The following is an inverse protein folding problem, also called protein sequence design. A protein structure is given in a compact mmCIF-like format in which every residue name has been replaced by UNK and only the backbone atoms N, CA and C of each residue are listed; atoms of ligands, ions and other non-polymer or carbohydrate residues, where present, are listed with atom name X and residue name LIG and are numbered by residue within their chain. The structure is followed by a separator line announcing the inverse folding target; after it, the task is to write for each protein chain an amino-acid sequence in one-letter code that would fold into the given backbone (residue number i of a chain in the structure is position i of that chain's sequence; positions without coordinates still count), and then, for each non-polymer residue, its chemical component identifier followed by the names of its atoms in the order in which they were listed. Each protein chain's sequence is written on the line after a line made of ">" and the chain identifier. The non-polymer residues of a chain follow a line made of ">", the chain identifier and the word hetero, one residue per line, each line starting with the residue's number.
data_IF_024222448077
#
_entry.id   IF_024222448077
#
_cell.length_a   1.000
_cell.length_b   1.000
_cell.length_c   1.000
_cell.angle_alpha   90.00
_cell.angle_beta   90.00
_cell.angle_gamma   90.00
#
_symmetry.space_group_name_H-M   'P 1'
#
loop_
_entity.id
_entity.type
_entity.pdbx_description
1 polymer ?
#
# COMPACT_ATOMS: atom_id res chain seq x y z
N UNK A 1 -38.06 43.21 41.28
CA UNK A 1 -36.84 42.75 41.58
C UNK A 1 -35.74 42.26 40.42
N UNK A 2 -35.31 42.96 39.88
CA UNK A 2 -34.22 42.09 38.16
C UNK A 2 -33.09 43.47 38.18
N UNK A 3 -31.92 42.35 38.79
CA UNK A 3 -30.66 43.92 38.39
C UNK A 3 -30.26 43.44 36.88
N UNK A 4 -29.36 44.78 36.21
CA UNK A 4 -29.01 45.04 35.11
C UNK A 4 -27.62 44.42 34.76
N UNK A 5 -27.67 43.67 34.08
CA UNK A 5 -25.54 43.22 33.42
C UNK A 5 -25.09 44.36 32.98
N UNK A 6 -23.93 44.74 33.67
CA UNK A 6 -23.27 45.74 33.05
C UNK A 6 -22.49 44.84 31.51
N UNK A 7 -22.26 45.57 30.85
CA UNK A 7 -21.21 45.43 29.32
C UNK A 7 -19.84 45.71 29.61
N UNK A 8 -18.94 44.77 29.95
CA UNK A 8 -17.51 45.81 29.90
C UNK A 8 -17.00 45.39 28.48
N UNK A 9 -16.59 46.86 28.35
CA UNK A 9 -16.23 47.24 26.84
C UNK A 9 -14.67 46.29 26.86
N UNK A 10 -13.77 45.97 26.15
CA UNK A 10 -12.31 45.83 26.14
C UNK A 10 -11.38 46.79 25.70
N UNK A 11 -10.41 47.26 26.12
CA UNK A 11 -9.79 48.03 25.51
C UNK A 11 -8.62 47.93 24.44
N UNK A 12 -8.42 48.76 22.88
CA UNK A 12 -8.02 48.67 21.85
C UNK A 12 -5.97 48.36 22.21
N UNK A 13 -5.86 47.27 21.58
CA UNK A 13 -4.45 47.08 21.17
C UNK A 13 -3.88 47.90 19.59
N UNK A 14 -2.66 48.51 20.39
CA UNK A 14 -1.76 49.49 20.02
C UNK A 14 -1.02 48.56 19.28
N UNK A 15 -0.74 49.58 17.40
CA UNK A 15 0.00 49.08 16.46
C UNK A 15 1.54 49.10 16.90
N UNK A 16 2.87 48.05 16.33
CA UNK A 16 4.21 48.30 16.40
C UNK A 16 4.42 48.85 15.43
N UNK A 17 5.01 50.16 15.26
CA UNK A 17 6.05 50.83 13.99
C UNK A 17 7.32 49.95 13.88
N UNK A 18 7.70 50.56 12.83
CA UNK A 18 8.40 49.52 12.04
C UNK A 18 10.18 49.99 12.48
N UNK A 19 10.77 48.63 12.80
CA UNK A 19 12.69 49.23 12.89
C UNK A 19 13.37 48.95 12.00
N UNK A 20 14.07 50.13 10.90
CA UNK A 20 15.25 49.80 10.13
C UNK A 20 16.47 49.12 10.98
N UNK A 21 16.72 49.06 10.23
CA UNK A 21 17.91 48.18 10.42
C UNK A 21 18.98 47.41 9.35
N UNK A 22 19.53 48.08 8.79
CA UNK A 22 20.80 48.08 7.61
C UNK A 22 21.44 46.40 8.07
N UNK A 23 21.69 45.88 7.02
CA UNK A 23 22.63 44.32 7.04
C UNK A 23 23.47 43.85 5.73
N UNK A 24 24.08 44.38 5.22
CA UNK A 24 25.38 43.86 4.78
C UNK A 24 25.63 42.64 4.44
N UNK A 25 25.23 42.36 2.99
CA UNK A 25 25.81 40.95 2.54
C UNK A 25 26.68 41.35 1.67
N UNK A 26 28.12 39.69 2.25
CA UNK A 26 28.93 39.77 2.14
C UNK A 26 28.71 38.07 1.02
N UNK A 27 29.51 38.45 -0.22
CA UNK A 27 29.29 37.64 -0.94
C UNK A 27 30.44 36.52 -1.04
N UNK A 28 30.20 35.11 -0.59
CA UNK A 28 31.47 34.12 -0.65
C UNK A 28 31.47 33.27 -2.24
N UNK A 29 31.66 33.55 -3.21
CA UNK A 29 32.02 32.12 -4.15
C UNK A 29 32.73 31.12 -3.61
N UNK A 30 32.47 30.03 -3.81
CA UNK A 30 33.50 29.09 -4.03
C UNK A 30 33.06 27.92 -5.03
N UNK A 31 33.74 28.47 -6.14
CA UNK A 31 33.72 27.39 -7.40
C UNK A 31 34.41 25.75 -6.66
N UNK A 32 33.84 24.77 -7.01
CA UNK A 32 34.81 23.74 -7.06
C UNK A 32 34.51 22.99 -8.53
N UNK A 33 35.97 22.87 -9.37
CA UNK A 33 35.84 22.08 -10.56
C UNK A 33 35.92 20.46 -10.53
N UNK A 34 35.40 19.37 -11.32
CA UNK A 34 35.47 17.64 -10.92
C UNK A 34 36.91 17.73 -11.31
N UNK A 35 37.43 16.53 -10.48
CA UNK A 35 38.88 15.88 -11.01
C UNK A 35 38.90 14.56 -11.75
N UNK A 36 39.03 14.49 -13.12
CA UNK A 36 38.96 13.46 -13.61
C UNK A 36 39.71 11.98 -12.95
N UNK A 37 39.18 11.04 -13.26
CA UNK A 37 39.90 9.75 -13.01
C UNK A 37 39.58 8.54 -14.02
N UNK A 38 40.87 8.39 -14.60
CA UNK A 38 41.46 7.54 -15.78
C UNK A 38 40.86 5.86 -15.55
N UNK A 39 40.95 5.05 -16.25
CA UNK A 39 40.74 3.87 -16.22
C UNK A 39 42.42 3.29 -16.48
N UNK A 40 42.95 1.94 -15.90
CA UNK A 40 43.66 0.99 -16.28
C UNK A 40 43.82 -0.20 -15.38
N UNK A 41 43.93 -1.26 -16.57
CA UNK A 41 43.69 -2.77 -15.85
C UNK A 41 44.97 -3.70 -15.12
N UNK A 42 44.19 -4.72 -14.95
CA UNK A 42 45.50 -5.91 -15.19
C UNK A 42 45.94 -6.83 -13.81
N UNK A 43 46.04 -7.81 -14.07
CA UNK A 43 46.57 -8.84 -13.24
C UNK A 43 46.25 -9.83 -12.02
N UNK A 44 46.00 -11.20 -11.83
CA UNK A 44 46.19 -11.94 -11.73
C UNK A 44 47.43 -12.79 -11.35
N UNK A 45 48.56 -13.72 -10.87
CA UNK A 45 47.79 -14.80 -10.35
C UNK A 45 48.65 -15.21 -8.97
N UNK A 46 48.18 -16.16 -8.07
CA UNK A 46 48.08 -17.40 -7.77
C UNK A 46 49.49 -17.55 -6.38
N UNK A 47 48.88 -18.30 -5.42
CA UNK A 47 49.95 -19.24 -4.74
C UNK A 47 49.17 -19.69 -3.32
N UNK A 48 48.82 -20.80 -3.53
CA UNK A 48 48.78 -21.23 -2.28
C UNK A 48 50.38 -21.76 -1.70
N UNK A 49 50.54 -22.49 -0.63
CA UNK A 49 49.90 -23.35 0.84
C UNK A 49 50.47 -23.31 2.08
N UNK A 50 49.79 -23.75 2.84
CA UNK A 50 50.46 -24.59 4.12
C UNK A 50 50.86 -23.68 5.75
N UNK A 51 50.39 -24.20 6.47
CA UNK A 51 50.60 -24.33 7.97
C UNK A 51 49.85 -24.82 9.04
N UNK A 52 49.72 -25.92 9.48
CA UNK A 52 49.19 -26.67 10.34
C UNK A 52 50.44 -26.28 11.64
N UNK A 53 49.60 -26.25 12.74
CA UNK A 53 49.94 -26.91 14.42
C UNK A 53 49.33 -26.19 15.64
N UNK A 54 48.50 -26.83 16.20
CA UNK A 54 48.96 -27.33 17.64
C UNK A 54 49.46 -26.45 18.40
N UNK A 55 49.13 -26.00 20.20
CA UNK A 55 48.21 -27.13 21.00
C UNK A 55 48.18 -26.58 22.02
N UNK A 56 47.28 -26.77 23.29
CA UNK A 56 46.55 -26.63 24.50
C UNK A 56 47.44 -26.03 25.67
N UNK A 57 46.69 -25.10 26.54
CA UNK A 57 46.64 -24.98 27.46
C UNK A 57 45.58 -24.30 28.75
N UNK A 58 45.10 -25.52 29.71
CA UNK A 58 44.06 -24.96 30.77
C UNK A 58 44.24 -23.66 31.86
N UNK A 59 43.73 -22.81 32.20
CA UNK A 59 43.54 -23.02 33.78
C UNK A 59 42.59 -21.43 34.13
N UNK A 60 41.71 -22.14 34.92
CA UNK A 60 41.10 -21.02 35.75
C UNK A 60 41.05 -19.96 36.66
N UNK A 61 40.55 -19.13 36.84
CA UNK A 61 40.68 -18.32 37.32
C UNK A 61 38.50 -17.38 38.09
N UNK A 62 38.65 -17.55 39.01
CA UNK A 62 37.32 -17.13 39.31
C UNK A 62 37.33 -15.64 40.48
N UNK A 63 36.33 -14.94 40.05
CA UNK A 63 36.28 -13.98 41.16
C UNK A 63 34.46 -14.02 40.67
N UNK A 64 33.47 -13.67 41.81
CA UNK A 64 32.60 -13.88 42.53
C UNK A 64 32.41 -11.91 42.80
N UNK A 65 31.15 -11.75 42.78
CA UNK A 65 30.54 -10.13 43.22
C UNK A 65 29.91 -9.43 42.22
N UNK A 66 28.98 -9.01 41.94
CA UNK A 66 27.89 -9.31 42.63
C UNK A 66 27.00 -7.96 41.97
N UNK A 67 25.80 -7.94 41.73
CA UNK A 67 24.47 -7.00 41.76
C UNK A 67 23.50 -7.65 41.69
N UNK A 68 22.52 -7.43 42.22
CA UNK A 68 21.00 -7.68 42.12
C UNK A 68 20.51 -6.92 40.33
N UNK A 69 19.07 -7.39 39.60
CA UNK A 69 18.24 -6.79 39.43
C UNK A 69 17.25 -8.18 39.59
N UNK A 70 16.31 -7.69 39.93
CA UNK A 70 14.77 -8.73 39.56
C UNK A 70 14.68 -8.41 38.33
N UNK A 71 15.00 -9.27 37.57
CA UNK A 71 14.33 -9.60 35.85
C UNK A 71 13.66 -10.85 36.25
N UNK A 72 12.49 -11.15 36.54
CA UNK A 72 12.36 -12.58 36.10
C UNK A 72 12.70 -12.92 34.57
N UNK A 73 13.50 -13.72 34.52
CA UNK A 73 13.49 -14.19 32.99
C UNK A 73 13.02 -15.35 33.72
N UNK A 74 12.07 -15.68 32.65
CA UNK A 74 11.04 -16.97 32.63
C UNK A 74 11.90 -17.35 31.10
N UNK A 75 12.63 -18.58 32.37
CA UNK A 75 13.73 -19.46 31.41
C UNK A 75 12.53 -20.48 30.43
N UNK A 76 12.34 -20.12 29.73
CA UNK A 76 12.00 -20.77 28.59
C UNK A 76 12.90 -21.74 28.05
N UNK A 77 13.47 -22.82 28.62
CA UNK A 77 13.48 -24.01 28.62
C UNK A 77 12.64 -25.27 28.96
N UNK A 78 12.80 -25.71 27.63
CA UNK A 78 12.43 -26.80 26.75
C UNK A 78 10.36 -26.89 26.67
N UNK A 79 10.60 -25.87 25.14
CA UNK A 79 10.00 -26.39 24.64
C UNK A 79 10.30 -27.69 23.41
N UNK A 80 10.24 -29.14 23.85
CA UNK A 80 10.44 -29.74 23.09
C UNK A 80 9.24 -30.02 21.63
N UNK A 81 10.07 -29.98 21.05
CA UNK A 81 9.75 -29.92 19.46
C UNK A 81 8.89 -31.25 19.40
N UNK A 82 7.41 -30.97 19.83
CA UNK A 82 6.57 -32.43 19.21
C UNK A 82 7.12 -32.36 18.12
N UNK A 83 8.24 -33.52 17.35
CA UNK A 83 8.36 -33.75 16.64
C UNK A 83 7.83 -35.15 15.35
N UNK A 84 7.23 -34.65 14.98
CA UNK A 84 6.11 -35.29 14.00
C UNK A 84 4.66 -34.71 13.72
N UNK A 85 4.43 -33.38 13.46
CA UNK A 85 3.46 -33.24 12.70
C UNK A 85 4.03 -33.35 10.91
N UNK A 86 3.57 -34.46 10.39
CA UNK A 86 4.07 -35.33 9.93
C UNK A 86 3.46 -34.48 8.12
N UNK A 87 4.04 -34.64 7.44
CA UNK A 87 3.59 -33.72 5.86
C UNK A 87 2.29 -34.55 5.86
N UNK A 88 1.36 -33.91 6.18
CA UNK A 88 -0.03 -33.81 6.77
C UNK A 88 -1.10 -33.13 5.19
N UNK A 89 -1.46 -33.40 4.82
CA UNK A 89 -2.08 -32.56 3.31
C UNK A 89 -3.07 -32.09 4.26
N UNK A 90 -3.16 -30.78 4.41
CA UNK A 90 -4.15 -30.24 5.08
C UNK A 90 -5.61 -30.28 4.36
N UNK A 91 -6.86 -31.31 5.63
CA UNK A 91 -7.98 -31.16 5.53
C UNK A 91 -8.55 -30.76 3.54
N UNK A 92 -8.77 -31.70 2.75
CA UNK A 92 -9.51 -31.01 1.26
C UNK A 92 -10.50 -30.31 1.53
N UNK A 93 -11.36 -30.03 2.72
CA UNK A 93 -11.86 -28.58 2.60
C UNK A 93 -11.62 -27.60 3.27
N UNK A 94 -10.68 -27.29 4.23
CA UNK A 94 -9.61 -26.33 4.41
C UNK A 94 -8.86 -25.88 3.14
N UNK A 95 -8.39 -26.45 1.94
CA UNK A 95 -7.83 -26.51 1.08
C UNK A 95 -8.63 -25.38 -0.11
N UNK A 96 -9.85 -25.81 -0.35
CA UNK A 96 -10.77 -25.80 -1.11
C UNK A 96 -11.63 -24.35 -0.47
N UNK A 97 -11.61 -24.30 0.71
CA UNK A 97 -12.23 -23.26 1.42
C UNK A 97 -11.12 -21.75 0.95
N UNK A 98 -9.73 -22.02 1.37
CA UNK A 98 -8.45 -20.75 1.18
C UNK A 98 -8.81 -20.50 -0.31
N UNK A 99 -8.62 -22.03 -0.88
CA UNK A 99 -8.94 -21.39 -2.45
C UNK A 99 -9.83 -20.55 -3.21
N UNK A 100 -11.05 -21.02 -2.81
CA UNK A 100 -12.04 -20.10 -3.43
C UNK A 100 -11.96 -18.67 -2.41
N UNK A 101 -11.38 -18.69 -1.29
CA UNK A 101 -10.94 -17.29 -0.85
C UNK A 101 -10.09 -16.07 -1.85
N UNK A 102 -9.30 -17.10 -2.26
CA UNK A 102 -8.14 -16.11 -3.54
C UNK A 102 -8.40 -15.63 -4.55
N UNK A 103 -10.45 -16.07 -4.83
CA UNK A 103 -10.85 -15.22 -5.79
C UNK A 103 -11.46 -13.98 -5.76
N UNK A 104 -11.36 -13.75 -4.07
CA UNK A 104 -12.02 -12.34 -3.12
C UNK A 104 -10.68 -11.68 -3.26
N UNK A 105 -9.48 -11.98 -3.56
CA UNK A 105 -8.49 -10.90 -3.48
C UNK A 105 -8.59 -9.68 -4.19
N UNK A 106 -8.25 -8.00 -3.40
CA UNK A 106 -8.58 -7.17 -4.22
C UNK A 106 -7.38 -7.05 -5.60
N UNK A 107 -7.78 -6.22 -6.12
CA UNK A 107 -7.02 -6.20 -7.85
C UNK A 107 -5.61 -5.32 -7.41
N UNK A 108 -5.91 -4.46 -6.72
CA UNK A 108 -4.58 -3.59 -6.48
C UNK A 108 -3.93 -4.14 -4.76
N UNK A 109 -2.64 -4.24 -4.48
CA UNK A 109 -2.17 -4.66 -3.15
C UNK A 109 -0.73 -3.75 -2.86
N UNK A 110 -1.16 -3.26 -1.54
CA UNK A 110 0.15 -2.24 -1.79
C UNK A 110 0.91 -2.61 -0.30
N UNK A 111 2.26 -2.01 -0.26
CA UNK A 111 3.42 -2.75 0.18
C UNK A 111 4.60 -1.82 0.79
N UNK A 112 4.80 -1.24 2.34
CA UNK A 112 6.10 -0.89 2.26
C UNK A 112 6.71 -1.55 2.60
N UNK A 113 8.32 -1.29 2.13
CA UNK A 113 9.67 -2.40 2.19
C UNK A 113 10.74 -1.65 2.78
N UNK A 114 12.09 -2.57 3.33
CA UNK A 114 13.19 -1.87 3.49
C UNK A 114 13.87 -3.40 3.26
N UNK A 115 15.18 -2.50 3.40
CA UNK A 115 16.46 -3.81 3.38
C UNK A 115 16.12 -4.63 4.39
N UNK A 116 15.76 -4.35 5.78
CA UNK A 116 16.02 -5.34 6.54
C UNK A 116 14.54 -5.57 6.91
N UNK A 117 12.88 -5.97 5.74
CA UNK A 117 11.67 -6.27 6.23
C UNK A 117 12.30 -8.08 5.79
N UNK A 118 11.52 -8.23 7.49
CA UNK A 118 11.35 -9.83 7.46
C UNK A 118 10.53 -10.28 6.46
N UNK A 119 9.96 -9.70 6.21
CA UNK A 119 8.79 -10.28 5.61
C UNK A 119 9.15 -10.12 3.76
N UNK A 120 10.11 -9.95 3.64
CA UNK A 120 10.34 -9.73 2.23
C UNK A 120 11.42 -8.30 1.38
N UNK A 121 12.05 -8.54 0.99
CA UNK A 121 13.13 -7.09 0.49
C UNK A 121 12.92 -6.93 -1.10
N UNK A 122 13.33 -6.06 -1.67
CA UNK A 122 13.21 -5.76 -3.05
C UNK A 122 14.80 -5.61 -3.69
N UNK A 123 15.05 -6.41 -4.64
CA UNK A 123 16.12 -6.67 -5.40
C UNK A 123 15.97 -5.74 -6.43
N UNK A 124 16.83 -5.02 -6.98
CA UNK A 124 17.15 -4.53 -8.27
C UNK A 124 18.57 -4.90 -8.63
N UNK A 125 18.48 -5.31 -10.31
CA UNK A 125 19.17 -5.74 -11.13
C UNK A 125 19.19 -5.12 -12.01
N UNK A 126 19.87 -4.10 -12.73
CA UNK A 126 19.43 -2.91 -13.69
C UNK A 126 18.38 -2.79 -13.87
N UNK A 127 17.17 -2.58 -14.90
CA UNK A 127 15.62 -2.16 -15.17
C UNK A 127 14.69 -3.74 -14.20
N UNK A 128 15.47 -4.72 -13.71
CA UNK A 128 14.80 -5.52 -13.51
C UNK A 128 14.47 -5.28 -11.92
N UNK A 129 13.33 -5.30 -11.64
CA UNK A 129 13.08 -4.94 -9.69
C UNK A 129 11.89 -6.23 -9.35
N UNK A 130 12.73 -6.71 -8.27
CA UNK A 130 11.67 -7.97 -7.50
C UNK A 130 11.48 -7.87 -6.29
N UNK A 131 10.38 -8.46 -5.37
CA UNK A 131 9.77 -8.02 -4.47
C UNK A 131 10.06 -9.84 -4.28
N UNK A 132 11.12 -9.87 -3.32
CA UNK A 132 11.75 -11.35 -3.04
C UNK A 132 11.49 -11.62 -1.02
N UNK A 133 11.06 -12.66 -1.11
CA UNK A 133 10.66 -13.42 0.51
C UNK A 133 11.85 -13.44 0.80
N UNK A 134 11.44 -13.17 2.41
CA UNK A 134 12.97 -13.86 3.09
C UNK A 134 14.19 -15.03 2.55
N UNK A 135 13.26 -15.95 2.76
CA UNK A 135 13.55 -17.55 2.22
C UNK A 135 14.32 -17.42 1.05
N UNK A 136 13.91 -16.94 -0.09
CA UNK A 136 13.88 -16.57 -1.39
C UNK A 136 15.34 -16.01 -1.69
N UNK A 137 15.84 -15.09 -1.04
CA UNK A 137 16.99 -14.39 -1.37
C UNK A 137 18.18 -14.75 -1.54
N UNK A 138 18.41 -16.27 -1.28
CA UNK A 138 20.11 -16.99 -1.94
C UNK A 138 19.76 -17.20 -3.01
N UNK A 139 18.65 -17.24 -3.46
CA UNK A 139 18.52 -17.66 -4.69
C UNK A 139 17.72 -19.12 -4.59
N UNK A 140 17.17 -19.68 -3.87
CA UNK A 140 15.90 -20.91 -3.12
C UNK A 140 14.54 -20.36 -3.85
N UNK A 141 14.29 -21.56 -4.60
CA UNK A 141 13.05 -21.27 -5.17
C UNK A 141 11.82 -21.30 -4.01
N UNK A 142 11.04 -20.44 -3.92
CA UNK A 142 10.11 -20.85 -2.80
C UNK A 142 8.87 -22.51 -3.57
N UNK A 143 8.64 -22.87 -2.76
CA UNK A 143 7.78 -23.99 -3.24
C UNK A 143 7.01 -23.57 -4.06
N UNK A 144 6.40 -24.98 -5.18
CA UNK A 144 5.42 -24.60 -6.24
C UNK A 144 4.14 -24.41 -5.69
N UNK A 145 3.71 -25.16 -4.57
CA UNK A 145 2.36 -24.83 -3.80
C UNK A 145 2.33 -24.86 -1.96
N UNK A 146 1.90 -23.95 -1.85
CA UNK A 146 2.00 -23.25 -0.29
C UNK A 146 1.64 -24.72 0.79
N UNK A 147 0.72 -25.31 0.57
CA UNK A 147 0.72 -27.06 1.02
C UNK A 147 1.54 -27.80 0.88
N UNK A 148 3.17 -27.81 0.25
CA UNK A 148 3.89 -28.50 0.66
C UNK A 148 4.79 -27.69 0.90
N UNK A 149 4.91 -26.60 1.87
CA UNK A 149 5.46 -26.03 2.89
C UNK A 149 5.65 -26.87 4.05
N UNK A 150 6.76 -27.25 4.37
CA UNK A 150 6.94 -27.65 5.88
C UNK A 150 6.72 -26.89 7.01
N UNK A 151 5.75 -27.46 8.01
CA UNK A 151 5.29 -26.63 9.16
C UNK A 151 4.34 -25.19 8.59
N UNK A 152 3.78 -24.89 7.65
CA UNK A 152 3.27 -23.86 7.08
C UNK A 152 2.80 -23.03 7.86
N UNK A 153 1.94 -23.57 9.48
CA UNK A 153 1.45 -23.08 10.42
C UNK A 153 2.47 -22.08 11.31
N UNK A 154 3.39 -22.83 11.40
CA UNK A 154 4.98 -22.37 12.36
C UNK A 154 5.42 -21.10 11.15
N UNK A 155 5.56 -21.30 9.84
CA UNK A 155 6.28 -19.94 9.39
C UNK A 155 5.22 -19.16 9.25
N UNK A 156 4.07 -19.16 9.14
CA UNK A 156 2.91 -18.17 9.20
C UNK A 156 3.05 -17.77 10.71
N UNK A 157 2.90 -18.18 11.50
CA UNK A 157 3.01 -17.74 12.73
C UNK A 157 4.13 -16.82 13.17
N UNK A 158 5.53 -17.57 12.70
CA UNK A 158 6.76 -16.65 12.62
C UNK A 158 6.79 -15.31 11.96
N UNK A 159 6.56 -15.67 11.03
CA UNK A 159 6.12 -14.24 9.36
C UNK A 159 5.29 -12.68 9.88
N UNK A 160 4.23 -13.15 11.21
CA UNK A 160 3.46 -12.29 11.37
C UNK A 160 3.73 -11.81 12.41
N UNK A 161 4.30 -12.69 13.89
CA UNK A 161 4.72 -12.01 14.51
C UNK A 161 6.35 -11.46 14.71
N UNK A 162 6.55 -11.62 13.32
CA UNK A 162 8.18 -11.13 12.86
C UNK A 162 9.18 -11.29 13.94
N UNK A 163 8.85 -12.63 13.93
CA UNK A 163 10.25 -13.36 14.33
C UNK A 163 11.44 -13.64 14.23
N UNK A 164 12.26 -12.85 14.09
CA UNK A 164 13.70 -13.00 13.32
C UNK A 164 14.60 -14.12 13.97
N UNK A 165 15.03 -14.95 13.50
CA UNK A 165 15.39 -15.40 11.23
C UNK A 165 14.27 -16.05 11.12
N UNK A 166 13.26 -15.86 11.02
CA UNK A 166 12.24 -16.75 10.65
C UNK A 166 12.85 -16.79 8.75
N UNK A 167 13.39 -17.82 8.04
CA UNK A 167 13.13 -17.40 6.66
C UNK A 167 11.28 -17.93 6.08
N UNK A 168 10.79 -16.85 6.07
CA UNK A 168 9.28 -17.20 5.49
C UNK A 168 9.31 -17.08 3.45
N UNK A 169 8.67 -17.84 3.10
CA UNK A 169 8.55 -17.48 1.70
C UNK A 169 7.01 -16.54 0.94
N UNK A 170 6.84 -16.20 2.15
CA UNK A 170 5.78 -14.62 2.04
C UNK A 170 5.95 -13.08 1.99
N UNK A 171 5.62 -12.24 1.51
CA UNK A 171 5.70 -11.36 1.51
C UNK A 171 4.47 -10.70 2.12
N UNK A 172 4.24 -9.59 3.09
CA UNK A 172 3.27 -9.38 3.75
C UNK A 172 2.70 -7.67 2.36
N UNK A 173 1.48 -7.71 2.28
CA UNK A 173 0.99 -6.39 1.65
C UNK A 173 -0.24 -5.83 2.49
N UNK A 174 -1.19 -5.32 1.77
CA UNK A 174 -2.25 -4.57 2.37
C UNK A 174 -3.42 -4.09 1.00
N UNK A 175 -4.18 -4.03 1.53
CA UNK A 175 -5.22 -3.49 0.37
C UNK A 175 -5.32 -1.94 0.06
N UNK A 176 -5.00 -1.11 1.58
CA UNK A 176 -4.77 -0.04 1.91
C UNK A 176 -3.39 0.33 1.41
N UNK A 177 -3.69 1.81 0.85
CA UNK A 177 -2.73 2.22 0.86
C UNK A 177 -2.01 2.86 2.23
N UNK A 178 -2.88 3.70 2.98
CA UNK A 178 -2.62 3.66 4.39
C UNK A 178 -1.81 3.43 4.76
N UNK A 179 -2.47 1.75 5.13
CA UNK A 179 -1.64 1.23 5.86
C UNK A 179 -0.08 0.59 5.92
N UNK A 180 0.03 0.48 3.94
CA UNK A 180 1.45 0.26 3.38
C UNK A 180 2.33 1.56 4.35
N UNK A 181 1.67 3.01 3.92
CA UNK A 181 2.28 3.61 5.04
C UNK A 181 2.35 4.38 6.48
N UNK A 182 1.34 3.60 7.03
CA UNK A 182 1.49 3.52 8.49
C UNK A 182 2.86 2.40 8.73
N UNK A 183 2.69 1.44 8.45
CA UNK A 183 3.71 0.77 8.59
C UNK A 183 5.36 1.32 8.05
N UNK A 184 5.94 2.19 7.20
CA UNK A 184 6.67 2.68 6.76
C UNK A 184 7.15 3.43 7.57
N UNK A 185 5.65 4.42 8.36
CA UNK A 185 5.79 5.92 8.99
C UNK A 185 6.80 5.47 10.69
N UNK A 186 6.36 4.25 11.05
CA UNK A 186 7.17 3.68 12.52
C UNK A 186 8.67 3.33 12.09
N UNK A 187 8.77 3.30 10.88
CA UNK A 187 10.56 3.06 10.58
C UNK A 187 11.17 3.64 10.57
N UNK A 188 10.59 4.92 9.46
CA UNK A 188 11.59 6.37 9.25
C UNK A 188 13.11 5.68 8.60
N UNK A 189 12.69 4.53 7.65
CA UNK A 189 13.94 3.92 7.18
C UNK A 189 13.82 5.11 5.75
N UNK A 190 14.92 5.78 5.16
CA UNK A 190 15.36 6.55 4.04
C UNK A 190 15.54 5.61 2.76
N UNK A 191 15.90 4.53 2.54
CA UNK A 191 15.99 2.94 1.81
C UNK A 191 14.45 2.42 1.84
N UNK A 192 13.48 3.22 2.68
CA UNK A 192 12.06 2.24 2.64
C UNK A 192 11.61 2.61 1.39
N UNK A 193 10.93 1.55 0.98
CA UNK A 193 10.05 1.89 -0.69
C UNK A 193 8.83 1.45 -0.10
N UNK A 194 8.05 2.18 -1.13
CA UNK A 194 6.09 1.83 -1.39
C UNK A 194 6.11 1.33 -2.70
N UNK A 195 5.26 0.17 -2.47
CA UNK A 195 5.03 -0.85 -3.55
C UNK A 195 3.75 -1.12 -4.13
N UNK A 196 3.31 -0.94 -5.25
CA UNK A 196 1.75 -1.65 -5.78
C UNK A 196 2.27 -2.48 -6.59
N UNK A 197 1.19 -3.81 -6.31
CA UNK A 197 0.65 -5.08 -7.45
C UNK A 197 -0.66 -4.65 -7.95
N UNK A 198 -0.26 -5.23 -9.16
CA UNK A 198 -1.89 -5.62 -9.82
C UNK A 198 -2.23 -6.99 -9.99
N UNK A 199 -2.56 -7.62 -9.46
CA UNK A 199 -3.30 -9.30 -8.71
C UNK A 199 -3.40 -10.02 -9.92
N UNK A 200 -4.19 -9.45 -11.14
CA UNK A 200 -4.33 -9.77 -12.09
C UNK A 200 -3.35 -10.22 -13.16
N UNK A 201 -2.49 -9.24 -12.81
CA UNK A 201 -0.81 -10.28 -13.93
C UNK A 201 -0.44 -11.43 -12.39
N UNK A 202 -0.73 -11.57 -11.50
CA UNK A 202 -0.14 -12.74 -11.16
C UNK A 202 -1.05 -13.78 -10.71
N UNK A 203 -1.87 -14.39 -11.94
CA UNK A 203 -2.89 -15.67 -11.63
C UNK A 203 -2.26 -16.99 -11.09
N UNK A 204 -1.20 -17.66 -11.35
CA UNK A 204 -0.73 -18.24 -10.29
C UNK A 204 -0.08 -17.98 -8.85
N UNK A 205 0.05 -16.89 -8.53
CA UNK A 205 0.79 -16.80 -7.61
C UNK A 205 -0.27 -16.48 -6.62
N UNK A 206 -0.31 -17.23 -5.83
CA UNK A 206 -1.26 -17.79 -4.13
C UNK A 206 -0.67 -16.71 -3.49
N UNK A 207 -2.40 -15.70 -3.14
CA UNK A 207 -2.28 -14.71 -1.87
C UNK A 207 -3.78 -15.14 -1.30
N UNK A 208 -2.79 -14.87 0.11
CA UNK A 208 -4.23 -14.80 0.85
C UNK A 208 -4.45 -13.98 1.89
N UNK A 209 -5.41 -13.63 2.16
CA UNK A 209 -5.81 -12.54 3.16
C UNK A 209 -5.65 -13.68 4.73
N UNK A 210 -5.02 -12.57 5.51
CA UNK A 210 -4.76 -13.47 6.47
C UNK A 210 -5.80 -14.10 7.51
N UNK A 211 -6.84 -12.79 7.77
CA UNK A 211 -8.79 -13.68 8.33
C UNK A 211 -9.12 -15.21 7.46
N UNK A 212 -8.56 -14.81 6.22
CA UNK A 212 -8.88 -16.35 5.56
C UNK A 212 -7.90 -17.44 6.43
N UNK A 213 -7.00 -17.24 6.56
CA UNK A 213 -5.86 -18.17 7.06
C UNK A 213 -6.69 -18.42 8.53
N UNK A 214 -6.31 -17.11 9.30
CA UNK A 214 -7.36 -17.36 10.58
C UNK A 214 -8.81 -18.34 10.47
N UNK A 215 -10.24 -18.20 9.80
CA UNK A 215 -11.06 -18.81 9.56
C UNK A 215 -10.55 -20.49 9.49
N UNK A 216 -9.38 -21.01 9.05
CA UNK A 216 -9.07 -22.19 8.74
C UNK A 216 -8.38 -22.77 9.58
N UNK A 217 -7.61 -22.03 11.04
CA UNK A 217 -7.11 -22.36 11.57
C UNK A 217 -5.36 -22.62 11.32
N UNK A 218 -4.79 -22.32 10.47
CA UNK A 218 -3.59 -21.58 10.22
C UNK A 218 -2.75 -20.49 11.17
N UNK A 219 -3.69 -19.90 11.65
CA UNK A 219 -3.55 -18.08 12.63
C UNK A 219 -4.08 -18.48 13.30
N UNK A 220 -3.46 -17.99 14.18
CA UNK A 220 -4.80 -17.28 15.55
C UNK A 220 -5.15 -15.69 15.73
N UNK A 221 -4.27 -15.08 15.39
CA UNK A 221 -4.00 -13.71 15.47
C UNK A 221 -4.96 -13.07 14.50
N UNK A 222 -5.25 -11.55 15.40
CA UNK A 222 -6.07 -10.83 14.08
C UNK A 222 -4.75 -9.74 13.44
N UNK A 223 -4.80 -10.70 12.12
CA UNK A 223 -4.13 -9.64 11.33
C UNK A 223 -5.05 -9.03 9.84
N UNK A 224 -5.84 -8.29 10.66
CA UNK A 224 -7.25 -7.89 8.90
C UNK A 224 -6.80 -7.34 8.14
N UNK A 225 -5.50 -6.66 8.07
CA UNK A 225 -5.31 -5.67 6.97
C UNK A 225 -4.64 -6.36 6.18
N UNK A 226 -3.50 -8.00 6.38
CA UNK A 226 -2.67 -8.10 5.69
C UNK A 226 -2.83 -9.37 4.84
N UNK A 227 -2.15 -9.47 3.77
CA UNK A 227 -2.43 -10.45 2.49
C UNK A 227 -1.07 -10.50 2.05
N UNK A 228 -1.07 -12.52 2.13
CA UNK A 228 0.56 -12.76 2.19
C UNK A 228 0.36 -13.63 0.41
N UNK A 229 1.52 -12.72 -0.01
CA UNK A 229 1.76 -12.83 -1.41
C UNK A 229 2.85 -14.36 -1.34
N UNK A 230 2.84 -15.31 -1.67
CA UNK A 230 3.76 -16.31 -1.68
C UNK A 230 4.85 -15.99 -2.91
N UNK A 231 6.14 -16.53 -2.59
CA UNK A 231 6.89 -16.56 -3.73
C UNK A 231 7.63 -15.07 -4.20
N UNK A 232 8.51 -15.11 -5.39
CA UNK A 232 8.88 -13.58 -5.85
C UNK A 232 7.72 -13.09 -6.92
N UNK A 233 7.83 -11.57 -6.19
CA UNK A 233 6.90 -10.96 -7.28
C UNK A 233 7.68 -10.45 -8.24
N UNK A 234 7.70 -11.11 -9.74
CA UNK A 234 8.71 -10.02 -10.58
C UNK A 234 8.15 -8.95 -11.23
N UNK A 235 8.62 -7.70 -11.28
CA UNK A 235 8.60 -6.60 -11.59
C UNK A 235 9.44 -6.11 -13.21
N UNK A 236 9.04 -5.16 -13.15
CA UNK A 236 9.53 -4.58 -14.70
C UNK A 236 8.46 -3.75 -15.77
N UNK A 237 8.64 -3.27 -16.77
CA UNK A 237 7.64 -2.93 -17.80
C UNK A 237 5.99 -3.92 -17.70
N UNK A 238 5.21 -3.75 -17.53
CA UNK A 238 3.95 -4.53 -17.56
C UNK A 238 3.82 -5.39 -16.92
N UNK A 239 4.64 -5.59 -15.77
CA UNK A 239 4.77 -6.77 -14.65
C UNK A 239 3.24 -6.96 -14.35
N UNK A 240 2.81 -5.76 -13.83
CA UNK A 240 2.15 -5.59 -12.88
C UNK A 240 2.55 -5.37 -11.56
N UNK A 241 3.86 -5.09 -10.93
CA UNK A 241 4.61 -4.71 -10.20
C UNK A 241 5.39 -3.78 -10.52
N UNK A 242 5.11 -2.38 -9.70
CA UNK A 242 5.81 -1.06 -9.46
C UNK A 242 6.53 -0.80 -7.65
N UNK A 243 7.64 -0.08 -7.74
CA UNK A 243 8.12 0.05 -6.46
C UNK A 243 8.90 1.51 -6.77
N UNK A 244 8.36 2.24 -6.20
CA UNK A 244 9.20 3.69 -5.76
C UNK A 244 9.78 4.19 -4.05
N UNK A 245 10.62 4.77 -4.08
CA UNK A 245 11.60 5.29 -3.35
C UNK A 245 10.67 5.72 -2.12
N UNK A 246 10.88 6.10 -1.02
CA UNK A 246 9.91 6.96 -0.02
C UNK A 246 9.97 8.24 -0.26
N UNK A 247 11.90 8.49 -0.93
CA UNK A 247 11.65 10.00 -1.04
C UNK A 247 11.11 10.60 -2.27
N UNK A 248 10.65 9.41 -2.79
CA UNK A 248 10.00 10.31 -4.15
C UNK A 248 8.72 10.48 -3.93
N UNK A 249 8.20 9.35 -2.76
CA UNK A 249 6.99 9.57 -2.57
C UNK A 249 6.95 10.65 -1.54
N UNK A 250 7.28 11.15 -0.35
CA UNK A 250 7.43 12.22 0.17
C UNK A 250 8.26 13.32 -0.55
N UNK A 251 6.64 14.34 -0.46
CA UNK A 251 7.50 16.00 -1.12
C UNK A 251 5.94 16.90 -0.09
N UNK A 252 5.90 17.80 -0.41
CA UNK A 252 4.68 18.67 -0.08
C UNK A 252 3.92 18.19 -0.48
N UNK A 253 3.54 17.16 -1.27
CA UNK A 253 2.50 17.07 -2.19
C UNK A 253 1.88 15.62 -1.06
N UNK A 254 2.51 14.78 -0.60
CA UNK A 254 1.87 14.07 0.17
C UNK A 254 1.32 14.63 1.52
N UNK A 255 1.98 15.39 2.53
CA UNK A 255 1.71 16.69 3.43
C UNK A 255 0.41 17.11 2.85
N UNK A 256 0.20 17.59 2.06
CA UNK A 256 -1.61 17.98 1.12
C UNK A 256 -1.96 17.14 1.61
N UNK A 257 -2.44 15.73 1.40
CA UNK A 257 -3.08 14.70 1.51
C UNK A 257 -3.50 14.58 2.82
N UNK A 258 -2.46 14.79 3.65
CA UNK A 258 -2.62 13.91 4.78
C UNK A 258 -2.29 14.96 5.94
N UNK A 259 -2.34 16.30 5.72
CA UNK A 259 -2.63 17.36 6.59
C UNK A 259 -2.76 17.05 8.25
N UNK A 260 -3.85 16.30 8.58
CA UNK A 260 -4.15 16.22 9.57
C UNK A 260 -3.73 14.92 10.63
N UNK A 261 -2.47 14.24 10.14
CA UNK A 261 -2.32 13.21 11.18
C UNK A 261 -0.84 13.11 11.56
N UNK A 262 -0.10 14.70 11.57
CA UNK A 262 1.16 14.49 11.41
C UNK A 262 1.47 13.63 13.34
N UNK A 263 0.66 13.80 14.57
CA UNK A 263 0.80 14.00 15.71
C UNK A 263 1.45 12.15 16.06
N UNK A 264 0.53 11.67 15.69
CA UNK A 264 0.47 10.11 16.01
C UNK A 264 -0.32 9.57 15.01
N UNK A 265 0.35 8.58 14.06
CA UNK A 265 -0.17 6.83 13.23
C UNK A 265 0.00 6.26 14.08
N UNK A 266 -0.56 5.77 15.36
CA UNK A 266 -0.62 4.21 16.31
C UNK A 266 -1.75 3.94 15.23
N UNK A 267 -1.69 2.75 14.34
CA UNK A 267 -2.65 1.86 13.72
C UNK A 267 -3.88 2.00 13.75
N UNK A 268 -4.43 2.28 14.94
CA UNK A 268 -5.37 2.12 15.38
C UNK A 268 -6.03 3.71 15.06
N UNK A 269 -5.53 4.58 15.48
CA UNK A 269 -6.56 5.75 14.79
C UNK A 269 -6.56 5.58 13.35
N UNK A 270 -5.87 5.45 12.10
CA UNK A 270 -6.46 4.91 10.69
C UNK A 270 -7.22 3.94 10.89
N UNK A 271 -7.27 2.97 11.73
CA UNK A 271 -8.76 2.08 11.72
C UNK A 271 -9.68 2.25 12.58
N UNK A 272 -10.23 3.54 13.03
CA UNK A 272 -11.31 3.51 13.48
C UNK A 272 -12.52 3.55 12.59
N UNK A 273 -13.30 2.52 13.09
CA UNK A 273 -14.67 2.33 12.56
C UNK A 273 -15.07 3.27 11.83
N UNK A 274 -14.99 4.04 10.30
CA UNK A 274 -15.83 4.83 10.75
C UNK A 274 -17.42 5.51 11.08
N UNK A 275 -17.68 6.41 12.30
CA UNK A 275 -19.11 6.78 12.62
C UNK A 275 -19.51 7.31 11.39
N UNK A 276 -20.58 7.27 11.41
CA UNK A 276 -21.66 7.31 10.04
C UNK A 276 -21.62 8.88 10.49
N UNK A 277 -21.14 9.37 11.38
CA UNK A 277 -21.45 10.96 12.17
C UNK A 277 -19.51 11.58 11.70
N UNK A 278 -18.94 11.07 10.86
CA UNK A 278 -17.66 11.58 10.68
C UNK A 278 -18.04 12.59 9.20
N UNK A 279 -17.61 14.10 9.35
CA UNK A 279 -17.88 15.06 8.63
C UNK A 279 -17.18 14.52 7.03
N UNK A 280 -18.00 14.56 6.46
CA UNK A 280 -17.65 14.47 5.05
C UNK A 280 -16.39 15.73 4.61
N UNK A 281 -15.60 15.23 4.28
CA UNK A 281 -14.26 16.35 4.00
C UNK A 281 -14.18 16.63 2.41
N UNK A 282 -14.67 18.00 1.86
CA UNK A 282 -14.62 18.42 0.54
C UNK A 282 -13.81 18.14 -0.14
N UNK A 283 -13.52 17.61 -1.10
CA UNK A 283 -12.45 17.55 -2.03
C UNK A 283 -12.16 18.75 -3.10
N UNK A 284 -10.59 18.62 -2.64
CA UNK A 284 -9.87 19.93 -3.25
C UNK A 284 -9.58 19.78 -4.89
N UNK A 285 -8.65 20.99 -5.19
CA UNK A 285 -8.22 20.87 -6.23
C UNK A 285 -6.82 20.42 -6.26
N UNK A 286 -6.24 21.01 -5.13
CA UNK A 286 -4.90 20.57 -4.38
C UNK A 286 -4.35 19.73 -4.46
N UNK A 287 -5.32 18.49 -3.67
CA UNK A 287 -5.65 17.28 -3.31
C UNK A 287 -5.94 16.51 -4.28
N UNK A 288 -6.41 16.33 -5.36
CA UNK A 288 -6.48 15.92 -6.74
C UNK A 288 -5.38 16.01 -7.38
N UNK A 289 -4.67 16.98 -7.30
CA UNK A 289 -2.95 17.46 -7.86
C UNK A 289 -2.35 16.88 -7.83
N UNK A 290 -2.24 16.82 -6.09
CA UNK A 290 -1.17 15.96 -5.42
C UNK A 290 -1.12 14.79 -5.24
N UNK A 291 -2.64 13.92 -5.28
CA UNK A 291 -2.65 12.60 -6.05
C UNK A 291 -2.34 12.27 -6.86
N UNK A 292 -2.41 12.95 -8.38
CA UNK A 292 -1.75 12.20 -9.58
C UNK A 292 -0.20 12.79 -9.30
N UNK A 293 0.04 13.85 -8.86
CA UNK A 293 1.82 13.62 -8.73
C UNK A 293 2.47 12.69 -8.59
N UNK A 294 2.37 12.36 -6.88
CA UNK A 294 2.11 10.67 -6.11
C UNK A 294 2.21 9.51 -7.62
N UNK A 295 1.00 9.46 -7.88
CA UNK A 295 0.27 8.09 -8.51
C UNK A 295 1.08 8.43 -9.76
N UNK A 296 1.54 9.45 -10.41
CA UNK A 296 2.45 9.46 -11.80
C UNK A 296 4.18 8.86 -11.66
N UNK A 297 4.69 8.62 -10.70
CA UNK A 297 5.58 7.86 -9.76
C UNK A 297 5.54 6.81 -10.40
N UNK A 298 4.17 6.12 -10.04
CA UNK A 298 4.19 4.22 -9.97
C UNK A 298 3.73 4.16 -11.70
N UNK A 299 3.83 5.15 -12.39
CA UNK A 299 3.44 4.78 -13.92
C UNK A 299 2.15 4.72 -14.64
N UNK A 300 1.73 4.60 -15.84
CA UNK A 300 0.67 4.53 -16.15
C UNK A 300 -0.42 3.73 -15.92
N UNK A 301 -0.15 2.71 -15.45
CA UNK A 301 -0.54 1.20 -15.25
C UNK A 301 -1.43 1.48 -13.97
N UNK A 302 -0.49 2.40 -12.94
CA UNK A 302 -1.01 2.23 -11.58
C UNK A 302 -1.78 3.71 -11.26
N UNK A 303 -1.39 4.54 -12.45
CA UNK A 303 -2.38 6.19 -11.73
C UNK A 303 -3.23 6.35 -11.11
N UNK A 304 -4.40 5.27 -11.78
CA UNK A 304 -6.03 5.48 -11.44
C UNK A 304 -6.18 4.93 -10.01
N UNK A 305 -5.46 3.47 -9.92
CA UNK A 305 -5.66 3.13 -8.52
C UNK A 305 -4.69 3.46 -7.09
N UNK A 306 -3.86 4.44 -7.73
CA UNK A 306 -2.96 5.12 -6.56
C UNK A 306 -3.59 6.26 -6.73
N UNK A 307 -4.28 7.18 -7.85
CA UNK A 307 -4.65 8.13 -7.06
C UNK A 307 -6.26 7.70 -6.52
N UNK A 308 -7.03 6.83 -6.73
CA UNK A 308 -8.33 6.38 -6.23
C UNK A 308 -8.24 6.22 -4.01
N UNK A 309 -7.28 5.00 -4.14
CA UNK A 309 -6.69 4.74 -2.66
C UNK A 309 -5.84 6.11 -2.05
N UNK A 310 -5.37 6.99 -2.34
CA UNK A 310 -5.11 8.72 -1.94
C UNK A 310 -5.73 8.53 -1.71
N UNK A 311 -7.09 9.08 -2.49
CA UNK A 311 -7.94 9.83 -2.40
C UNK A 311 -9.30 9.69 -0.96
N UNK A 312 -9.17 8.37 -0.69
CA UNK A 312 -10.04 7.74 -0.61
C UNK A 312 -9.59 7.18 1.19
N UNK A 313 -8.26 7.62 1.71
CA UNK A 313 -8.04 7.55 3.11
C UNK A 313 -8.47 8.63 4.13
N UNK A 314 -9.49 9.64 3.62
CA UNK A 314 -10.32 10.28 3.92
C UNK A 314 -12.04 9.95 4.02
N UNK A 315 -12.86 10.68 4.68
CA UNK A 315 -14.35 11.09 4.36
C UNK A 315 -14.63 11.86 3.14
N UNK A 316 -14.75 11.29 1.88
CA UNK A 316 -15.62 11.53 0.67
C UNK A 316 -17.15 11.63 0.38
N UNK A 317 -17.41 12.62 -0.73
CA UNK A 317 -18.78 12.55 -0.84
C UNK A 317 -19.39 11.42 -1.56
N UNK A 318 -18.31 10.82 -2.18
CA UNK A 318 -18.95 9.06 -2.81
C UNK A 318 -18.98 8.65 -2.18
N UNK A 319 -18.98 8.21 -0.64
CA UNK A 319 -19.69 7.52 0.32
C UNK A 319 -21.33 7.44 0.37
N UNK A 320 -21.83 8.24 -0.22
CA UNK A 320 -23.29 8.60 -0.53
C UNK A 320 -23.50 9.27 -2.01
N UNK A 321 -23.14 7.67 -3.04
CA UNK A 321 -23.33 8.18 -4.58
C UNK A 321 -24.28 9.49 -4.96
N UNK A 322 -25.37 8.86 -4.57
CA UNK A 322 -26.52 9.81 -4.94
C UNK A 322 -26.47 11.24 -4.44
N UNK A 323 -25.56 11.82 -3.92
CA UNK A 323 -25.34 13.03 -3.44
C UNK A 323 -24.60 14.20 -4.46
N UNK A 324 -25.20 15.37 -4.48
CA UNK A 324 -24.91 16.04 -6.05
C UNK A 324 -22.94 16.53 -5.03
N UNK A 325 -22.75 15.97 -4.23
CA UNK A 325 -21.02 16.99 -4.08
C UNK A 325 -20.40 15.62 -4.87
N UNK A 326 -21.03 13.92 -4.55
CA UNK A 326 -20.34 12.98 -5.36
C UNK A 326 -20.17 13.15 -6.67
N UNK A 327 -20.92 13.83 -7.24
CA UNK A 327 -21.24 13.87 -9.10
C UNK A 327 -19.99 14.91 -9.23
N UNK A 328 -19.96 16.04 -8.41
CA UNK A 328 -19.12 17.44 -8.64
C UNK A 328 -17.90 16.98 -7.96
N UNK A 329 -17.66 15.84 -7.39
CA UNK A 329 -15.76 15.13 -7.09
C UNK A 329 -15.35 14.20 -7.96
N UNK A 330 -16.65 13.40 -8.68
CA UNK A 330 -16.19 12.57 -9.66
C UNK A 330 -15.80 13.13 -11.40
N UNK A 331 -16.55 14.09 -11.31
CA UNK A 331 -16.52 14.97 -12.40
C UNK A 331 -15.09 15.81 -11.97
N UNK A 332 -14.67 16.36 -11.60
CA UNK A 332 -13.32 16.76 -10.59
C UNK A 332 -12.47 15.68 -11.44
N UNK A 333 -12.01 14.70 -10.58
CA UNK A 333 -11.19 13.35 -10.88
C UNK A 333 -11.29 12.85 -12.10
N UNK A 334 -12.48 13.36 -12.63
CA UNK A 334 -12.29 12.41 -14.65
C UNK A 334 -11.72 13.76 -15.03
N UNK A 335 -12.07 15.02 -14.90
CA UNK A 335 -11.52 15.86 -15.99
C UNK A 335 -9.80 15.93 -15.76
N UNK A 336 -9.22 15.66 -14.34
CA UNK A 336 -8.19 15.74 -13.91
C UNK A 336 -7.82 14.33 -14.78
N UNK A 337 -8.04 12.84 -14.84
CA UNK A 337 -7.98 12.02 -15.56
C UNK A 337 -7.73 12.56 -16.96
N UNK A 338 -8.45 12.97 -17.73
CA UNK A 338 -8.62 13.36 -19.38
C UNK A 338 -6.87 14.29 -19.44
N UNK A 339 -6.90 15.28 -18.61
CA UNK A 339 -5.34 15.43 -18.84
C UNK A 339 -4.07 14.86 -18.18
N UNK A 340 -4.54 13.82 -18.05
CA UNK A 340 -2.94 13.00 -17.77
C UNK A 340 -3.26 12.00 -18.80
N UNK A 341 -2.22 12.11 -20.05
CA UNK A 341 -2.12 11.23 -21.30
C UNK A 341 -2.06 9.98 -20.70
N UNK A 342 -1.28 9.73 -19.40
CA UNK A 342 -0.65 8.04 -19.22
C UNK A 342 -1.88 7.55 -18.63
N UNK A 343 -2.86 8.17 -18.32
CA UNK A 343 -4.01 7.43 -17.64
C UNK A 343 -5.03 6.86 -18.23
N UNK A 344 -4.45 5.78 -18.76
CA UNK A 344 -6.03 4.76 -19.65
C UNK A 344 -7.31 4.53 -18.66
N UNK A 345 -8.12 5.31 -18.71
CA UNK A 345 -9.55 5.64 -18.04
C UNK A 345 -10.14 3.92 -18.94
N UNK A 346 -9.75 4.03 -20.21
CA UNK A 346 -10.16 2.83 -21.62
C UNK A 346 -10.20 1.87 -20.57
N UNK A 347 -9.37 1.40 -20.09
CA UNK A 347 -8.60 0.18 -19.65
C UNK A 347 -9.75 -0.16 -18.18
N UNK A 348 -9.99 0.85 -17.16
CA UNK A 348 -10.64 0.79 -16.33
C UNK A 348 -12.27 0.19 -16.65
N UNK A 349 -12.80 1.10 -17.56
CA UNK A 349 -14.19 1.09 -17.93
C UNK A 349 -14.68 -0.25 -18.13
N UNK A 350 -13.59 -1.14 -18.62
CA UNK A 350 -13.69 -2.78 -19.17
C UNK A 350 -13.97 -3.69 -18.01
N UNK A 351 -13.33 -3.17 -16.74
CA UNK A 351 -13.28 -4.42 -15.38
C UNK A 351 -14.67 -4.33 -14.87
N UNK A 352 -14.97 -5.63 -15.03
CA UNK A 352 -16.45 -5.70 -14.82
C UNK A 352 -16.81 -6.11 -12.85
N UNK A 353 -15.46 -6.22 -12.84
CA UNK A 353 -15.59 -6.70 -10.83
C UNK A 353 -15.04 -6.10 -9.66
N UNK A 354 -14.68 -4.49 -10.43
CA UNK A 354 -14.66 -3.86 -9.43
C UNK A 354 -15.19 -3.93 -7.82
N UNK A 355 -14.53 -4.21 -6.94
CA UNK A 355 -14.83 -4.74 -5.42
C UNK A 355 -16.01 -6.06 -5.33
N UNK A 356 -16.48 -6.64 -6.56
CA UNK A 356 -17.27 -8.01 -5.71
C UNK A 356 -16.64 -8.71 -4.99
N UNK A 357 -15.65 -8.65 -4.39
CA UNK A 357 -14.81 -9.89 -3.63
C UNK A 357 -14.07 -9.28 -2.94
N UNK A 358 -13.62 -8.22 -2.04
CA UNK A 358 -13.21 -7.87 -1.16
C UNK A 358 -13.51 -8.48 0.43
N UNK A 359 -12.64 -9.76 0.83
CA UNK A 359 -13.24 -9.96 2.36
C UNK A 359 -12.64 -9.28 2.93
N UNK A 360 -13.78 -8.82 3.68
CA UNK A 360 -13.96 -7.52 5.09
C UNK A 360 -13.77 -6.18 4.52
N UNK A 361 -14.41 -5.51 3.43
CA UNK A 361 -14.67 -4.28 3.31
C UNK A 361 -15.43 -3.23 4.59
N UNK A 362 -15.83 -4.24 5.48
CA UNK A 362 -16.83 -3.59 6.35
C UNK A 362 -16.02 -2.90 7.28
N UNK A 363 -14.65 -4.01 7.72
CA UNK A 363 -14.35 -3.07 8.45
C UNK A 363 -13.08 -1.75 7.94
N UNK A 364 -12.97 -1.71 7.08
CA UNK A 364 -12.42 -0.57 6.06
C UNK A 364 -12.44 0.11 4.79
N UNK A 365 -13.49 0.96 5.71
CA UNK A 365 -13.87 2.11 5.12
C UNK A 365 -13.34 3.04 3.65
N UNK A 366 -12.03 3.05 4.02
CA UNK A 366 -11.06 3.32 2.54
C UNK A 366 -11.03 2.32 1.61
N UNK A 367 -11.09 1.56 1.63
CA UNK A 367 -10.91 0.56 0.70
C UNK A 367 -12.33 0.60 0.28
N UNK A 368 -13.53 0.66 0.62
CA UNK A 368 -14.92 0.57 0.30
C UNK A 368 -15.17 1.93 -0.57
N UNK A 369 -14.87 2.97 0.05
CA UNK A 369 -14.57 3.97 -0.83
C UNK A 369 -13.83 4.11 -2.20
N UNK A 370 -12.36 3.95 -2.00
CA UNK A 370 -11.81 3.43 -3.39
C UNK A 370 -12.33 2.45 -4.38
N UNK A 371 -12.99 1.58 -3.88
CA UNK A 371 -14.17 0.56 -4.73
C UNK A 371 -15.07 1.84 -4.77
N UNK A 372 -16.20 2.33 -4.74
CA UNK A 372 -16.88 2.99 -5.13
C UNK A 372 -16.49 4.37 -6.07
N UNK A 373 -15.44 4.70 -5.64
CA UNK A 373 -15.21 6.21 -6.56
C UNK A 373 -14.12 5.07 -8.16
N UNK A 374 -13.44 4.17 -7.71
CA UNK A 374 -13.35 3.47 -8.97
C UNK A 374 -14.42 2.84 -9.69
N UNK A 375 -15.32 2.19 -9.36
CA UNK A 375 -16.90 2.14 -9.47
C UNK A 375 -17.29 3.47 -11.06
N UNK A 376 -17.64 4.42 -9.57
CA UNK A 376 -17.84 5.65 -10.36
C UNK A 376 -17.32 6.20 -11.51
N UNK A 377 -15.92 6.53 -11.26
CA UNK A 377 -15.23 6.71 -12.69
C UNK A 377 -15.61 5.85 -13.70
N UNK A 378 -15.31 4.34 -13.75
CA UNK A 378 -15.76 3.76 -14.86
C UNK A 378 -16.80 3.70 -15.60
N UNK A 379 -18.21 4.06 -14.75
CA UNK A 379 -19.11 4.33 -15.43
C UNK A 379 -19.25 5.47 -15.92
N UNK A 380 -18.32 6.96 -15.30
CA UNK A 380 -18.36 8.05 -15.66
C UNK A 380 -17.92 8.27 -17.06
N UNK A 381 -16.64 7.04 -17.36
CA UNK A 381 -16.04 6.92 -18.57
C UNK A 381 -17.07 6.64 -19.57
N UNK A 382 -17.89 5.33 -19.80
CA UNK A 382 -18.71 4.81 -20.43
C UNK A 382 -19.96 5.73 -20.96
N UNK A 383 -20.58 6.29 -19.73
CA UNK A 383 -21.30 7.47 -20.10
C UNK A 383 -20.73 8.50 -21.17
N UNK A 384 -20.07 9.03 -21.26
CA UNK A 384 -19.20 9.82 -21.88
C UNK A 384 -18.81 9.65 -23.11
N UNK A 385 -18.54 7.88 -23.19
CA UNK A 385 -17.87 7.93 -24.76
C UNK A 385 -20.16 7.04 -25.41
N UNK A 386 -20.92 6.93 -24.68
CA UNK A 386 -22.22 7.12 -25.35
C UNK A 386 -22.56 8.67 -25.74
N UNK A 387 -22.00 9.51 -25.23
CA UNK A 387 -22.98 10.54 -25.28
C UNK A 387 -22.04 11.25 -26.60
N UNK A 388 -20.81 11.17 -27.04
CA UNK A 388 -20.18 11.55 -27.75
C UNK A 388 -20.32 10.25 -28.91
N UNK A 389 -20.58 9.23 -28.93
CA UNK A 389 -21.33 8.70 -30.04
C UNK A 389 -22.93 9.00 -30.08
N UNK A 390 -23.37 9.42 -29.43
CA UNK A 390 -24.61 9.83 -29.80
C UNK A 390 -24.82 11.03 -30.62
N UNK A 391 -24.22 11.83 -29.99
CA UNK A 391 -23.39 13.28 -30.57
C UNK A 391 -22.79 12.92 -32.02
N UNK A 392 -22.25 12.06 -32.39
CA UNK A 392 -21.32 11.70 -33.73
C UNK A 392 -22.75 11.09 -34.82
N UNK A 393 -23.74 10.32 -34.06
CA UNK A 393 -24.93 9.51 -34.71
C UNK A 393 -26.00 11.15 -35.02
N UNK A 394 -26.24 11.67 -34.34
CA UNK A 394 -27.05 12.94 -34.37
C UNK A 394 -26.33 13.79 -35.57
N UNK A 395 -24.97 14.04 -35.78
CA UNK A 395 -24.66 14.72 -36.79
C UNK A 395 -24.47 13.89 -38.36
N UNK A 396 -24.78 12.74 -38.27
CA UNK A 396 -24.89 11.90 -39.49
C UNK A 396 -26.44 11.79 -39.67
N UNK A 397 -27.32 11.90 -38.69
CA UNK A 397 -28.91 11.72 -38.86
C UNK A 397 -29.77 13.02 -39.01
N UNK A 398 -29.16 14.29 -39.30
CA UNK A 398 -29.64 15.15 -39.60
C UNK A 398 -30.55 14.94 -40.85
N UNK A 399 -31.05 13.89 -41.35
CA UNK A 399 -31.70 12.78 -42.16
C UNK A 399 -32.37 11.78 -41.48
N UNK A 400 -33.36 12.12 -41.11
CA UNK A 400 -34.53 10.81 -40.76
C UNK A 400 -34.38 10.61 -39.26
N UNK A 401 -35.87 10.70 -38.73
CA UNK A 401 -36.52 10.24 -37.41
C UNK A 401 -36.24 8.92 -37.31
N UNK A 402 -35.71 8.21 -36.12
CA UNK A 402 -36.00 7.20 -35.42
C UNK A 402 -36.80 6.82 -34.27
N UNK A 403 -37.22 6.15 -33.28
CA UNK A 403 -38.12 5.71 -32.19
C UNK A 403 -36.82 4.91 -31.30
N UNK A 404 -36.67 5.08 -30.15
CA UNK A 404 -36.07 4.64 -29.37
C UNK A 404 -35.67 3.74 -29.22
N UNK A 405 -34.35 2.63 -28.89
CA UNK A 405 -34.26 1.30 -29.40
C UNK A 405 -33.71 0.57 -27.84
N UNK A 406 -33.89 -0.75 -28.16
CA UNK A 406 -33.89 -2.08 -27.33
C UNK A 406 -32.76 -1.56 -26.22
N UNK A 407 -31.81 -0.64 -26.47
CA UNK A 407 -30.52 -0.55 -25.18
C UNK A 407 -30.87 0.11 -24.16
N UNK A 408 -31.82 1.50 -24.37
CA UNK A 408 -32.23 2.24 -22.97
C UNK A 408 -33.02 1.25 -22.38
N UNK A 409 -33.84 0.07 -22.62
CA UNK A 409 -34.39 -0.47 -21.96
C UNK A 409 -33.86 -1.32 -20.96
N UNK A 410 -32.00 -1.54 -21.11
CA UNK A 410 -31.92 -2.28 -20.15
C UNK A 410 -31.16 -1.70 -19.08
N UNK A 411 -30.59 -0.22 -19.62
CA UNK A 411 -30.00 0.76 -19.08
C UNK A 411 -31.12 0.65 -17.08
N UNK A 412 -32.64 0.80 -17.52
CA UNK A 412 -33.42 1.01 -16.25
C UNK A 412 -33.37 -0.40 -15.39
N UNK A 413 -33.16 -1.06 -16.28
CA UNK A 413 -33.23 -2.75 -15.48
C UNK A 413 -31.85 -2.53 -14.77
N UNK A 414 -30.53 -1.93 -14.54
CA UNK A 414 -29.93 -2.27 -13.96
C UNK A 414 -29.55 -0.90 -12.61
N UNK A 415 -29.98 0.33 -13.23
CA UNK A 415 -30.62 1.45 -12.21
C UNK A 415 -31.14 0.69 -10.92
N UNK A 416 -32.52 -0.42 -11.02
CA UNK A 416 -32.95 -1.24 -10.11
C UNK A 416 -32.08 -2.47 -9.78
N UNK A 417 -31.38 -2.75 -10.10
CA UNK A 417 -30.47 -3.94 -9.22
C UNK A 417 -29.42 -2.86 -8.21
N UNK A 418 -28.47 -1.80 -8.56
CA UNK A 418 -27.83 -1.27 -7.48
C UNK A 418 -29.01 -0.57 -6.15
N UNK A 419 -30.46 -1.25 -5.94
CA UNK A 419 -30.83 -0.58 -5.04
C UNK A 419 -31.01 -1.44 -3.88
N UNK A 420 -30.45 -3.15 -4.08
CA UNK A 420 -30.98 -4.12 -3.23
C UNK A 420 -29.05 -4.35 -3.37
#
# INVERSE_FOLDING_TARGET
>A
MARPKQERKRPAQSKPEPRDGDGKTRSNNLSVEPSKLNTESKAEPAIEPEGKSKTTTDSELVTTLGSGNDSTQLSFTQYEPQLVRQTGLYPEDKQVRLEDSRRKTPIYLFRASRPQSGSGIEIRNGDSVKMVPRACIDGSAAHDNVYLIPNLDLMLNGHLHGKNPLQSEFSSWAASFSVAIDFWSRQKDPQARISVIDTRKYPETAIYHVPNLQEIGLFEDEYIHEYLVHGVVEGGSGSGYKSISWTETINNDFDTLIIDTHENYAMFDLIKPVSQDQTISPLTQKEIQAAFRIASKFGPEFIIPVVASLLSHKPRSWRRPKSPLASEDIQAIAEALKKHPDAKMEDYSKITNIGTDAVSTFLYEEIHQMNILLRLLAEHTRRDRMNDGKKSEKKGDEKQGGKPTKVDRKIQLWEKLAIT
#
